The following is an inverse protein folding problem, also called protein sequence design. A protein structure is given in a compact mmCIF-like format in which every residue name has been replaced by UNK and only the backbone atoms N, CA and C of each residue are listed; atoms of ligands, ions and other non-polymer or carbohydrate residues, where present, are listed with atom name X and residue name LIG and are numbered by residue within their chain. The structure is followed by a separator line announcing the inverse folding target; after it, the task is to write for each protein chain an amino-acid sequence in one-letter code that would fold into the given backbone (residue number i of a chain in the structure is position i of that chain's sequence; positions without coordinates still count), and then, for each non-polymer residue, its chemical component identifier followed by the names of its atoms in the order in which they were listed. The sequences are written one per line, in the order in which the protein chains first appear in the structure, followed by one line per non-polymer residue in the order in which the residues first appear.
data_IF_342708425687
#
_entry.id   IF_342708425687
#
_cell.length_a   1.000
_cell.length_b   1.000
_cell.length_c   1.000
_cell.angle_alpha   90.00
_cell.angle_beta   90.00
_cell.angle_gamma   90.00
#
_symmetry.space_group_name_H-M   'P 1'
#
loop_
_entity.id
_entity.type
_entity.pdbx_description
1 polymer ?
#
# COMPACT_ATOMS: atom_id res chain seq x y z
N UNK A 1 -0.90 -9.58 -18.96
CA UNK A 1 -0.89 -9.37 -17.19
C UNK A 1 -2.03 -8.60 -17.21
N UNK A 2 -2.74 -8.15 -16.78
CA UNK A 2 -4.10 -7.29 -16.38
C UNK A 2 -3.39 -5.87 -16.25
N UNK A 3 -3.62 -5.14 -16.91
CA UNK A 3 -2.84 -3.33 -17.09
C UNK A 3 -3.62 -3.13 -15.57
N UNK A 4 -2.90 -3.03 -14.58
CA UNK A 4 -3.63 -2.72 -13.78
C UNK A 4 -3.61 -1.20 -13.35
N UNK A 5 -5.02 -0.66 -13.89
CA UNK A 5 -5.16 0.90 -14.06
C UNK A 5 -5.56 1.41 -12.75
N UNK A 6 -4.69 1.96 -12.06
CA UNK A 6 -4.36 2.73 -10.59
C UNK A 6 -5.38 4.10 -10.89
N UNK A 7 -6.38 3.86 -9.91
CA UNK A 7 -7.03 4.91 -9.98
C UNK A 7 -7.38 5.19 -8.08
N UNK A 8 -7.49 6.69 -8.07
CA UNK A 8 -7.16 7.02 -6.38
C UNK A 8 -8.68 7.19 -5.95
N UNK A 9 -9.71 7.12 -6.63
CA UNK A 9 -10.98 7.42 -6.41
C UNK A 9 -11.72 6.56 -6.26
N UNK A 10 -11.76 5.24 -7.36
CA UNK A 10 -11.72 3.87 -7.31
C UNK A 10 -11.15 3.48 -5.93
N UNK A 11 -9.70 3.05 -5.92
CA UNK A 11 -9.11 2.93 -4.48
C UNK A 11 -9.75 3.13 -3.16
N UNK A 12 -9.89 4.41 -3.06
CA UNK A 12 -10.61 5.17 -2.19
C UNK A 12 -12.10 4.76 -1.38
N UNK A 13 -12.93 4.26 -2.58
CA UNK A 13 -14.12 4.07 -2.73
C UNK A 13 -13.77 2.73 -2.26
N UNK A 14 -12.79 1.82 -2.55
CA UNK A 14 -12.87 0.29 -2.37
C UNK A 14 -12.55 0.39 -0.72
N UNK A 15 -11.43 0.68 -0.07
CA UNK A 15 -11.26 0.92 1.28
C UNK A 15 -12.07 1.04 2.21
N UNK A 16 -13.23 2.26 1.85
CA UNK A 16 -14.69 2.66 2.63
C UNK A 16 -15.16 1.86 2.32
N UNK A 17 -15.36 0.25 1.42
CA UNK A 17 -16.58 -0.19 1.66
C UNK A 17 -16.14 -1.49 2.43
N UNK A 18 -17.54 -1.94 3.08
CA UNK A 18 -17.33 -2.99 4.22
C UNK A 18 -17.78 -4.85 3.50
N UNK A 19 -18.00 -4.80 2.16
CA UNK A 19 -17.88 -5.56 1.34
C UNK A 19 -17.30 -5.93 0.52
N UNK A 20 -16.03 -4.98 0.35
CA UNK A 20 -14.20 -5.72 0.05
C UNK A 20 -13.46 -6.61 0.25
N UNK A 21 -13.37 -7.53 -0.39
CA UNK A 21 -12.25 -8.35 -0.26
C UNK A 21 -11.34 -8.04 0.35
N UNK A 22 -10.61 -8.62 1.39
CA UNK A 22 -9.24 -8.42 2.02
C UNK A 22 -8.24 -8.58 0.60
N UNK A 23 -8.10 -8.69 -0.11
CA UNK A 23 -7.45 -8.81 -1.38
C UNK A 23 -7.46 -7.42 -2.10
N UNK A 24 -8.63 -7.05 -2.68
CA UNK A 24 -8.97 -5.71 -3.23
C UNK A 24 -8.45 -4.79 -1.93
N UNK A 25 -9.02 -4.83 -0.79
CA UNK A 25 -8.43 -3.71 0.29
C UNK A 25 -7.18 -3.66 0.75
N UNK A 26 -6.34 -4.19 -0.24
CA UNK A 26 -4.70 -4.21 0.34
C UNK A 26 -4.12 -3.62 -1.11
N UNK A 27 -5.08 -3.98 -2.22
CA UNK A 27 -4.52 -3.78 -3.35
C UNK A 27 -4.92 -2.16 -3.62
N UNK A 28 -5.82 -1.52 -3.09
CA UNK A 28 -6.62 -0.52 -2.30
C UNK A 28 -5.77 0.31 -1.80
N UNK A 29 -5.19 0.21 -0.45
CA UNK A 29 -4.12 0.40 -0.12
C UNK A 29 -2.90 1.03 -0.42
N UNK A 30 -2.29 -0.06 -1.08
CA UNK A 30 -1.07 0.62 -1.57
C UNK A 30 -1.12 1.39 -2.96
N UNK A 31 -2.28 1.35 -3.68
CA UNK A 31 -3.02 2.46 -4.58
C UNK A 31 -3.00 3.66 -4.23
N UNK A 32 -3.65 3.92 -2.92
CA UNK A 32 -3.37 5.25 -2.16
C UNK A 32 -2.48 5.46 -2.10
N UNK A 33 -1.55 4.66 -0.89
CA UNK A 33 -0.10 5.06 -0.49
C UNK A 33 0.52 5.67 -1.99
N UNK A 34 0.90 5.07 -2.75
CA UNK A 34 1.46 5.10 -4.15
C UNK A 34 1.21 6.97 -4.34
N UNK A 35 0.08 6.62 -4.79
CA UNK A 35 -0.49 8.36 -5.14
C UNK A 35 -0.14 9.51 -3.79
N UNK A 36 -0.27 9.26 -2.79
CA UNK A 36 0.14 10.16 -1.88
C UNK A 36 1.54 10.12 -1.42
N UNK A 37 2.27 9.30 -1.98
CA UNK A 37 3.64 9.39 -1.63
C UNK A 37 4.20 10.24 -2.80
N UNK A 38 3.83 9.98 -4.27
CA UNK A 38 4.02 10.83 -5.25
C UNK A 38 3.81 12.14 -5.22
N UNK A 39 2.56 12.30 -5.19
CA UNK A 39 2.23 13.80 -5.09
C UNK A 39 3.25 14.74 -4.55
N UNK A 40 2.96 14.21 -3.34
CA UNK A 40 3.90 15.19 -2.06
C UNK A 40 5.39 14.68 -1.35
N UNK A 41 6.00 13.88 -2.49
CA UNK A 41 7.56 13.28 -2.17
C UNK A 41 8.29 14.83 -2.06
N UNK A 42 8.48 15.78 -3.24
CA UNK A 42 9.26 17.02 -2.91
C UNK A 42 8.92 18.15 -1.76
N UNK A 43 7.39 17.45 -1.07
CA UNK A 43 7.26 18.20 0.27
C UNK A 43 7.51 17.72 1.51
N UNK A 44 7.92 16.87 1.50
CA UNK A 44 8.18 15.82 2.58
C UNK A 44 9.79 16.50 3.15
N UNK A 45 9.29 16.48 4.67
CA UNK A 45 10.67 16.76 5.55
C UNK A 45 11.51 15.73 5.55
N UNK A 46 12.62 15.26 5.85
CA UNK A 46 13.32 14.63 5.87
C UNK A 46 13.31 14.15 7.11
N UNK A 47 12.50 13.81 8.00
CA UNK A 47 11.61 12.82 9.35
C UNK A 47 10.67 11.82 8.53
N UNK A 48 10.20 12.91 8.01
CA UNK A 48 8.40 12.67 7.36
C UNK A 48 9.01 11.10 6.28
N UNK A 49 9.75 11.73 5.29
CA UNK A 49 10.39 10.62 4.56
C UNK A 49 11.23 9.61 4.72
N UNK A 50 12.04 9.30 6.13
CA UNK A 50 12.63 8.15 6.87
C UNK A 50 11.61 7.53 7.52
N UNK A 51 10.42 8.19 8.10
CA UNK A 51 9.29 7.56 8.52
C UNK A 51 8.64 6.37 6.99
N UNK A 52 8.39 7.29 6.63
CA UNK A 52 7.66 6.87 4.96
C UNK A 52 7.89 5.45 4.43
N UNK A 53 9.75 5.48 4.14
CA UNK A 53 10.56 4.26 3.73
C UNK A 53 10.51 3.15 5.06
N UNK A 54 10.84 3.43 6.32
CA UNK A 54 10.69 2.58 7.43
C UNK A 54 9.34 1.90 7.41
N UNK A 55 8.16 2.22 6.98
CA UNK A 55 6.74 2.05 7.02
C UNK A 55 6.78 0.92 5.97
N UNK A 56 6.94 1.13 4.29
CA UNK A 56 7.17 0.42 3.65
C UNK A 56 8.11 -0.76 3.65
N UNK A 57 9.62 -0.85 4.10
CA UNK A 57 10.34 -1.88 4.46
C UNK A 57 9.42 -2.76 5.42
N UNK A 58 8.55 -1.86 6.62
CA UNK A 58 8.51 -2.73 7.48
C UNK A 58 6.78 -3.73 6.99
N UNK A 59 5.89 -2.75 6.53
CA UNK A 59 5.21 -3.71 5.45
C UNK A 59 5.62 -4.72 4.51
N UNK A 60 6.50 -4.48 3.64
CA UNK A 60 6.86 -5.93 3.01
C UNK A 60 7.20 -7.00 3.52
N UNK A 61 8.16 -6.56 4.54
CA UNK A 61 8.79 -7.71 5.57
C UNK A 61 7.74 -8.53 6.08
N UNK A 62 6.61 -7.88 6.57
CA UNK A 62 5.52 -8.36 7.04
C UNK A 62 4.83 -9.31 6.12
N UNK A 63 4.33 -8.99 4.90
CA UNK A 63 3.77 -9.42 3.75
C UNK A 63 4.98 -10.87 3.04
N UNK A 64 6.40 -11.00 3.42
CA UNK A 64 6.94 -12.02 3.07
C UNK A 64 7.16 -12.85 4.05
N UNK A 65 7.20 -12.44 5.06
CA UNK A 65 7.12 -13.75 6.30
C UNK A 65 5.98 -14.38 6.53
N UNK A 66 4.76 -13.72 5.61
CA UNK A 66 2.92 -14.10 5.69
C UNK A 66 3.28 -15.42 4.70
N UNK A 67 3.94 -15.29 4.05
CA UNK A 67 4.42 -15.90 2.51
C UNK A 67 5.12 -17.14 3.21
N UNK A 68 6.10 -17.33 3.96
CA UNK A 68 7.13 -18.18 3.85
C UNK A 68 6.19 -19.31 4.80
N UNK A 69 6.55 -20.48 4.00
CA UNK A 69 5.55 -21.54 4.79
C UNK A 69 6.13 -21.69 5.61
N UNK A 70 5.04 -22.12 7.11
CA UNK A 70 5.48 -22.69 8.13
C UNK A 70 6.23 -24.11 8.22
N UNK A 71 7.58 -24.31 7.62
CA UNK A 71 8.22 -25.13 7.48
C UNK A 71 8.41 -25.74 8.73
N UNK A 72 7.27 -26.15 9.77
CA UNK A 72 7.71 -26.80 10.68
C UNK A 72 8.11 -28.68 10.53
#
# INVERSE_FOLDING_TARGET
MAEIELNREKSMRILNSADASPDARVIAAFAVMFFEATEHADDLDPETYAIAHKLLRMGASELDQAREPTNG
#
